data_IF_444356234033
#
_entry.id   IF_444356234033
#
_cell.length_a   1.000
_cell.length_b   1.000
_cell.length_c   1.000
_cell.angle_alpha   90.00
_cell.angle_beta   90.00
_cell.angle_gamma   90.00
#
_symmetry.space_group_name_H-M   'P 1'
#
loop_
_entity.id
_entity.type
_entity.pdbx_description
1 polymer ?
#
# COMPACT_ATOMS: atom_id res chain seq x y z
N UNK A 1 5.98 32.24 -52.00
CA UNK A 1 5.34 30.73 -51.40
C UNK A 1 5.89 30.48 -50.59
N UNK A 2 5.31 30.91 -49.48
CA UNK A 2 5.99 30.87 -48.40
C UNK A 2 4.97 29.80 -47.22
N UNK A 3 4.84 28.21 -46.77
CA UNK A 3 3.89 28.04 -45.76
C UNK A 3 4.98 27.88 -44.71
N UNK A 4 3.71 28.29 -43.77
CA UNK A 4 4.21 28.28 -42.42
C UNK A 4 3.21 27.01 -42.19
N UNK A 5 4.18 25.82 -41.59
CA UNK A 5 4.27 24.72 -40.96
C UNK A 5 3.73 24.84 -39.39
N UNK A 6 2.33 24.39 -39.07
CA UNK A 6 1.92 24.40 -37.57
C UNK A 6 2.89 23.14 -37.20
N UNK A 7 3.59 23.20 -35.94
CA UNK A 7 3.76 22.14 -35.16
C UNK A 7 2.40 21.90 -34.44
N UNK A 8 2.23 20.81 -34.41
CA UNK A 8 0.62 20.21 -32.85
C UNK A 8 1.94 19.58 -32.16
N UNK A 9 2.00 20.41 -31.07
CA UNK A 9 2.79 19.91 -29.72
C UNK A 9 1.52 18.14 -29.03
N UNK A 10 1.63 17.36 -29.76
CA UNK A 10 1.11 16.21 -28.73
C UNK A 10 1.32 15.63 -27.64
N UNK A 11 0.91 16.84 -26.29
CA UNK A 11 1.40 16.29 -24.92
C UNK A 11 0.94 15.11 -24.63
N UNK A 12 1.78 14.09 -24.57
CA UNK A 12 1.76 13.19 -23.77
C UNK A 12 1.67 13.07 -22.53
N UNK A 13 0.11 12.68 -21.77
CA UNK A 13 -0.43 12.40 -20.63
C UNK A 13 0.54 11.28 -20.07
N UNK A 14 1.78 11.22 -19.75
CA UNK A 14 2.46 10.10 -19.13
C UNK A 14 1.66 9.75 -17.66
N UNK A 15 0.84 8.88 -17.81
CA UNK A 15 0.55 8.18 -16.66
C UNK A 15 1.37 7.48 -15.58
N UNK A 16 1.80 8.33 -14.38
CA UNK A 16 3.01 8.23 -13.26
C UNK A 16 2.60 6.58 -12.77
N UNK A 17 2.94 5.82 -12.97
CA UNK A 17 3.10 4.30 -12.13
C UNK A 17 2.81 4.74 -10.55
N UNK A 18 1.48 4.06 -10.02
CA UNK A 18 1.11 4.33 -9.04
C UNK A 18 2.29 3.91 -7.76
N UNK A 19 2.84 4.13 -6.45
CA UNK A 19 3.79 3.59 -5.54
C UNK A 19 3.15 2.11 -5.26
N UNK A 20 3.53 1.61 -5.18
CA UNK A 20 3.42 0.04 -4.58
C UNK A 20 4.82 0.14 -3.46
N UNK A 21 3.86 -0.67 -2.31
CA UNK A 21 4.71 -0.97 -1.11
C UNK A 21 4.30 -2.16 -0.82
N UNK A 22 5.66 -2.76 0.12
CA UNK A 22 4.96 -4.67 -0.05
C UNK A 22 5.20 -4.65 1.64
N UNK A 23 3.71 -5.30 2.31
CA UNK A 23 4.28 -5.70 3.59
C UNK A 23 4.12 -7.27 3.45
N UNK A 24 5.01 -7.92 4.07
CA UNK A 24 5.02 -9.44 4.42
C UNK A 24 3.98 -9.93 5.70
N UNK A 25 3.41 -10.86 5.77
CA UNK A 25 2.53 -11.53 6.89
C UNK A 25 3.04 -12.79 7.18
N UNK A 26 3.75 -13.24 8.06
CA UNK A 26 4.24 -14.74 8.65
C UNK A 26 3.33 -15.39 9.79
N UNK A 27 2.67 -16.07 10.25
CA UNK A 27 3.05 -16.76 11.62
C UNK A 27 2.65 -15.64 12.66
N UNK A 28 1.87 -14.22 12.22
CA UNK A 28 1.97 -12.83 13.64
C UNK A 28 3.05 -12.00 13.41
N UNK A 29 3.73 -11.93 12.41
CA UNK A 29 4.72 -11.14 11.88
C UNK A 29 4.40 -10.15 10.79
N UNK A 30 5.07 -9.08 11.17
CA UNK A 30 4.78 -8.67 9.69
C UNK A 30 6.26 -7.86 9.47
N UNK A 31 6.54 -7.60 8.29
CA UNK A 31 7.88 -7.05 7.50
C UNK A 31 7.75 -6.24 6.29
N UNK A 32 7.66 -5.33 6.85
CA UNK A 32 8.97 -3.94 7.37
C UNK A 32 7.91 -3.82 8.67
N UNK A 33 7.76 -3.70 10.24
CA UNK A 33 7.04 -3.22 11.19
C UNK A 33 7.16 -1.57 10.99
N UNK A 34 7.70 -1.07 10.39
CA UNK A 34 7.37 0.35 9.96
C UNK A 34 7.57 0.57 8.57
N UNK A 35 6.74 1.12 8.31
CA UNK A 35 6.20 0.95 6.57
C UNK A 35 5.72 2.47 6.57
N UNK A 36 6.90 3.66 5.90
CA UNK A 36 6.88 5.03 5.17
C UNK A 36 6.12 5.02 3.53
N UNK A 37 5.26 6.14 3.87
CA UNK A 37 4.35 5.33 2.56
C UNK A 37 3.80 7.48 2.07
N UNK A 38 3.54 7.94 1.28
CA UNK A 38 3.48 9.09 0.70
C UNK A 38 2.06 9.24 1.10
N UNK A 39 1.81 10.88 1.83
CA UNK A 39 0.91 11.33 2.29
C UNK A 39 0.36 11.92 1.14
N UNK A 40 -0.98 12.69 1.02
CA UNK A 40 -1.60 13.43 0.23
C UNK A 40 -1.47 12.73 -1.25
N UNK A 41 -1.08 11.08 -1.84
CA UNK A 41 -1.03 10.65 -2.40
C UNK A 41 -1.78 9.11 -2.74
N UNK A 42 -1.98 8.82 -4.19
CA UNK A 42 -2.82 7.45 -4.18
C UNK A 42 -1.23 6.74 -4.25
N UNK A 43 -1.77 5.35 -3.65
CA UNK A 43 -0.58 4.29 -3.67
C UNK A 43 -1.16 2.94 -3.23
N UNK A 44 -0.49 2.00 -3.27
CA UNK A 44 -0.74 0.74 -3.51
C UNK A 44 -0.20 0.23 -2.15
N UNK A 45 -0.28 -1.22 -1.84
CA UNK A 45 0.67 -1.67 -0.78
C UNK A 45 0.04 -3.17 -1.23
N UNK A 46 0.82 -4.27 -1.51
CA UNK A 46 1.20 -5.44 -1.54
C UNK A 46 1.38 -6.15 -0.12
N UNK A 47 0.03 -6.95 0.20
CA UNK A 47 0.01 -7.59 1.60
C UNK A 47 0.30 -9.47 0.76
N UNK A 48 1.71 -9.75 1.22
CA UNK A 48 1.66 -10.83 1.38
C UNK A 48 1.84 -11.87 2.29
N UNK A 49 1.00 -12.88 2.51
CA UNK A 49 1.24 -14.10 3.22
C UNK A 49 1.94 -15.24 2.57
N UNK A 50 3.20 -15.66 3.33
CA UNK A 50 4.41 -16.19 3.71
C UNK A 50 3.69 -16.74 4.37
N UNK A 51 3.30 -16.79 5.46
CA UNK A 51 2.59 -17.94 6.66
C UNK A 51 1.97 -18.93 6.14
N UNK A 52 1.59 -20.05 7.43
CA UNK A 52 0.79 -21.37 6.79
C UNK A 52 -1.00 -21.48 7.11
N UNK A 53 -0.92 -20.17 8.17
CA UNK A 53 -2.22 -19.35 8.56
C UNK A 53 -2.89 -18.34 7.89
N UNK A 54 -3.49 -18.19 7.92
CA UNK A 54 -4.71 -16.83 7.07
C UNK A 54 -4.01 -15.94 7.93
N UNK A 55 -3.80 -14.93 7.52
CA UNK A 55 -3.28 -13.66 8.18
C UNK A 55 -4.49 -12.50 7.59
N UNK A 56 -4.47 -11.32 8.57
CA UNK A 56 -5.23 -10.01 8.42
C UNK A 56 -4.51 -9.04 8.43
N UNK A 57 -4.77 -8.23 7.94
CA UNK A 57 -4.43 -6.19 7.81
C UNK A 57 -5.38 -6.00 8.72
N UNK A 58 -5.57 -5.12 9.91
CA UNK A 58 -6.33 -4.16 10.72
C UNK A 58 -5.43 -3.44 10.83
N UNK A 59 -6.64 -2.02 10.80
CA UNK A 59 -5.99 -0.65 11.27
C UNK A 59 -7.06 -0.21 11.43
N UNK A 60 -7.45 0.30 13.32
CA UNK A 60 -8.85 0.87 14.00
C UNK A 60 -8.82 2.57 12.69
N UNK A 61 -7.59 2.68 12.90
CA UNK A 61 -7.41 4.14 12.34
C UNK A 61 -7.52 4.66 11.26
N UNK A 62 -7.15 3.73 10.08
CA UNK A 62 -7.52 4.20 8.99
C UNK A 62 -8.98 3.29 8.04
N UNK A 63 -9.39 2.41 9.03
CA UNK A 63 -10.90 1.79 9.45
C UNK A 63 -11.08 0.88 7.70
N UNK A 64 -9.87 0.54 7.91
CA UNK A 64 -9.51 -0.74 6.86
C UNK A 64 -8.66 -1.81 7.17
N UNK A 65 -9.62 -3.34 7.25
CA UNK A 65 -9.10 -4.18 7.10
C UNK A 65 -9.46 -5.57 5.79
N UNK A 66 -8.22 -6.28 5.82
CA UNK A 66 -7.91 -6.89 4.80
C UNK A 66 -7.37 -8.90 5.47
N UNK A 67 -8.50 -9.60 5.17
CA UNK A 67 -7.84 -10.78 5.08
C UNK A 67 -7.00 -11.51 3.82
N UNK A 68 -5.95 -12.12 4.34
CA UNK A 68 -4.84 -12.69 3.12
C UNK A 68 -4.78 -13.98 3.70
N UNK A 69 -5.30 -15.14 2.22
CA UNK A 69 -5.06 -16.16 2.77
C UNK A 69 -3.34 -16.72 3.26
N UNK A 70 -3.40 -18.05 3.34
CA UNK A 70 -2.29 -18.72 3.61
C UNK A 70 -1.78 -18.68 2.16
N UNK A 71 -0.26 -18.74 2.20
CA UNK A 71 0.33 -18.83 1.00
C UNK A 71 0.09 -17.73 0.00
N UNK A 72 -0.75 -16.72 0.22
CA UNK A 72 -1.37 -15.91 -1.01
C UNK A 72 -0.82 -14.41 -1.10
N UNK A 73 -0.83 -13.46 -1.89
CA UNK A 73 -1.34 -12.09 -2.13
C UNK A 73 -2.37 -11.63 -2.46
N UNK A 74 -2.48 -10.46 -1.97
CA UNK A 74 -3.36 -9.26 -2.66
C UNK A 74 -3.05 -7.80 -2.26
N UNK A 75 -4.16 -7.14 -2.87
CA UNK A 75 -3.37 -5.38 -3.12
C UNK A 75 -4.12 -4.73 -1.75
N UNK A 76 -3.95 -4.02 -1.76
CA UNK A 76 -4.95 -2.98 -0.50
C UNK A 76 -4.31 -1.56 -1.70
N UNK A 77 -5.77 -0.46 -1.35
CA UNK A 77 -5.55 0.71 -2.12
C UNK A 77 -5.52 1.43 -1.82
N UNK A 78 -4.39 2.25 -1.29
CA UNK A 78 -5.05 3.87 -0.35
C UNK A 78 -5.09 5.31 -1.32
N UNK A 79 -6.43 6.06 -1.42
CA UNK A 79 -6.55 7.00 -2.20
C UNK A 79 -5.61 8.45 -1.93
N UNK A 80 -5.64 8.64 -0.54
CA UNK A 80 -4.94 9.32 0.19
C UNK A 80 -4.78 8.77 1.90
N UNK A 81 -3.63 9.79 2.76
CA UNK A 81 -3.81 9.66 3.63
C UNK A 81 -3.13 11.40 4.19
N UNK A 82 -3.71 11.54 5.32
CA UNK A 82 -2.89 12.96 6.25
C UNK A 82 -1.76 12.33 6.39
N UNK A 83 -0.90 13.85 6.74
CA UNK A 83 0.41 13.22 7.40
C UNK A 83 -0.01 12.66 8.77
N UNK A 84 0.73 11.27 9.42
CA UNK A 84 0.51 11.11 10.19
C UNK A 84 1.24 9.28 10.55
N UNK A 85 1.26 8.81 11.68
CA UNK A 85 1.25 7.33 12.06
C UNK A 85 -0.20 6.73 12.53
N UNK A 86 -0.22 5.21 11.63
CA UNK A 86 -1.21 4.67 11.57
C UNK A 86 -0.68 3.09 12.32
N UNK A 87 -1.06 2.87 13.61
CA UNK A 87 -0.63 1.90 13.78
C UNK A 87 -1.79 0.54 13.01
N UNK A 88 -1.32 -0.74 12.97
CA UNK A 88 -1.87 -1.75 12.35
C UNK A 88 -1.54 -3.32 12.81
N UNK A 89 -2.09 -4.31 12.52
CA UNK A 89 -1.94 -5.90 13.24
C UNK A 89 -2.51 -6.70 12.29
N UNK A 90 -2.19 -8.05 13.11
CA UNK A 90 -2.84 -9.15 12.24
C UNK A 90 -3.72 -9.78 13.69
N UNK A 91 -5.01 -9.78 13.18
CA UNK A 91 -6.20 -10.01 13.94
C UNK A 91 -6.16 -11.82 14.63
N UNK A 92 -6.15 -12.19 13.45
CA UNK A 92 -5.55 -13.61 13.14
C UNK A 92 -4.61 -14.07 14.25
N UNK A 93 -3.76 -13.55 14.69
CA UNK A 93 -2.53 -13.82 15.80
C UNK A 93 -2.18 -12.80 16.93
N UNK A 94 -3.54 -12.62 17.57
CA UNK A 94 -3.58 -11.79 18.79
C UNK A 94 -2.34 -11.54 19.95
N UNK A 95 -1.41 -12.28 19.47
CA UNK A 95 0.03 -12.08 20.31
C UNK A 95 1.41 -11.56 19.28
N UNK A 96 0.84 -11.35 18.19
CA UNK A 96 1.74 -10.61 17.45
C UNK A 96 2.35 -9.02 17.72
N UNK A 97 3.22 -8.44 17.15
CA UNK A 97 3.59 -7.34 17.29
C UNK A 97 3.11 -6.23 16.77
N UNK A 98 1.95 -5.30 17.11
CA UNK A 98 1.93 -4.53 15.75
C UNK A 98 2.98 -3.72 14.90
N UNK A 99 2.47 -3.11 13.74
CA UNK A 99 3.67 -2.71 12.92
C UNK A 99 2.92 -1.21 13.09
N UNK A 100 3.78 -0.21 11.82
CA UNK A 100 2.86 1.03 11.47
C UNK A 100 3.40 1.75 10.45
N UNK A 101 2.34 2.02 9.89
CA UNK A 101 2.48 2.73 8.56
C UNK A 101 2.81 4.53 8.79
N UNK A 102 3.37 5.44 8.16
CA UNK A 102 3.96 6.10 8.52
C UNK A 102 3.36 7.02 6.63
N UNK A 103 2.51 7.68 7.01
CA UNK A 103 2.58 8.71 5.93
C UNK A 103 3.04 10.21 5.98
N UNK A 104 4.10 10.38 4.84
CA UNK A 104 4.87 11.67 4.76
C UNK A 104 4.31 12.45 3.95
#
# INVERSE_FOLDING_TARGET
MGGVALLAVTSSVAWAEEPTFRLEFKDGVITPDRLEVPANTRFRIELVNTGSMPAEFESLELRKEKVIAAQSETVMVIRTLDPGEYPFFDDFHPGGTPAILIAK
#
